data_IF_607890566053
#
_entry.id   IF_607890566053
#
_cell.length_a   1.000
_cell.length_b   1.000
_cell.length_c   1.000
_cell.angle_alpha   90.00
_cell.angle_beta   90.00
_cell.angle_gamma   90.00
#
_symmetry.space_group_name_H-M   'P 1'
#
loop_
_entity.id
_entity.type
_entity.pdbx_description
1 polymer ?
#
# COMPACT_ATOMS: atom_id res chain seq x y z
N UNK A 1 12.50 -8.31 5.02
CA UNK A 1 11.83 -9.29 6.22
C UNK A 1 12.87 -10.71 5.64
N UNK A 2 12.18 -11.03 4.50
CA UNK A 2 12.38 -12.38 3.23
C UNK A 2 13.65 -13.05 3.81
N UNK A 3 14.52 -12.05 3.57
CA UNK A 3 16.26 -11.92 3.20
C UNK A 3 17.05 -12.38 4.09
N UNK A 4 16.43 -12.40 5.51
CA UNK A 4 16.26 -11.96 7.12
C UNK A 4 16.03 -13.45 7.70
N UNK A 5 15.11 -14.12 7.03
CA UNK A 5 14.52 -15.49 7.57
C UNK A 5 12.85 -15.53 7.95
N UNK A 6 12.62 -14.33 7.59
CA UNK A 6 11.09 -13.92 7.47
C UNK A 6 10.14 -15.25 7.01
N UNK A 7 9.23 -15.17 7.24
CA UNK A 7 8.28 -16.29 6.13
C UNK A 7 7.05 -15.39 5.71
N UNK A 8 6.92 -13.99 6.08
CA UNK A 8 5.97 -13.10 5.39
C UNK A 8 5.91 -11.60 6.18
N UNK A 9 5.00 -10.90 6.05
CA UNK A 9 4.81 -9.99 7.09
C UNK A 9 3.17 -9.51 7.21
N UNK A 10 3.05 -8.91 7.99
CA UNK A 10 1.83 -7.94 8.45
C UNK A 10 2.17 -7.05 7.95
N UNK A 11 0.97 -6.63 6.98
CA UNK A 11 1.20 -5.51 6.17
C UNK A 11 0.01 -4.50 6.20
N UNK A 12 0.10 -3.28 6.47
CA UNK A 12 -1.10 -2.25 6.50
C UNK A 12 -1.44 -2.06 5.05
N UNK A 13 -0.77 -2.07 4.15
CA UNK A 13 -0.99 -1.69 2.68
C UNK A 13 -1.36 -2.83 1.77
N UNK A 14 -1.43 -4.39 2.84
CA UNK A 14 -2.22 -5.23 1.95
C UNK A 14 -3.48 -4.73 2.07
N UNK A 15 -4.36 -3.96 2.51
CA UNK A 15 -5.33 -3.73 3.05
C UNK A 15 -6.05 -3.44 1.63
N UNK A 16 -4.80 -2.47 0.62
CA UNK A 16 -5.45 -1.95 -0.93
C UNK A 16 -4.95 -2.35 -2.07
N UNK A 17 -3.37 -3.06 -1.20
CA UNK A 17 -2.83 -4.06 -2.54
C UNK A 17 -2.42 -4.93 -1.84
N UNK A 18 -3.11 -6.30 -1.68
CA UNK A 18 -2.65 -7.10 -1.91
C UNK A 18 -2.31 -7.98 -2.29
N UNK A 19 -2.32 -7.83 -3.95
CA UNK A 19 -1.77 -9.02 -4.55
C UNK A 19 -0.37 -8.56 -5.29
N UNK A 20 -0.01 -7.46 -4.87
CA UNK A 20 1.18 -7.06 -5.26
C UNK A 20 2.07 -7.46 -3.82
N UNK A 21 1.54 -7.63 -2.81
CA UNK A 21 2.50 -7.58 -1.92
C UNK A 21 2.40 -9.43 -1.53
N UNK A 22 1.19 -10.26 -1.90
CA UNK A 22 1.74 -11.37 -2.19
C UNK A 22 2.75 -11.63 -3.36
N UNK A 23 2.58 -11.08 -4.73
CA UNK A 23 4.03 -11.30 -5.42
C UNK A 23 5.09 -11.08 -5.24
N UNK A 24 5.43 -10.32 -3.94
CA UNK A 24 6.75 -10.21 -2.96
C UNK A 24 6.87 -11.55 -2.50
N UNK A 25 6.47 -12.37 -2.01
CA UNK A 25 6.65 -13.55 -1.29
C UNK A 25 6.75 -14.48 -2.44
N UNK A 26 5.98 -14.11 -3.74
CA UNK A 26 5.90 -15.35 -4.71
C UNK A 26 7.22 -15.10 -5.47
N UNK A 27 8.01 -14.35 -5.88
CA UNK A 27 8.73 -14.35 -6.16
C UNK A 27 10.14 -14.16 -5.63
N UNK A 28 10.29 -14.13 -4.03
CA UNK A 28 11.13 -14.57 -3.45
C UNK A 28 10.88 -15.96 -3.38
N UNK A 29 9.77 -16.43 -3.21
CA UNK A 29 9.94 -18.23 -3.44
C UNK A 29 10.85 -19.04 -4.70
N UNK A 30 10.34 -17.96 -5.55
CA UNK A 30 10.56 -18.64 -6.69
C UNK A 30 12.37 -18.42 -7.19
N UNK A 31 12.80 -17.72 -6.09
CA UNK A 31 14.80 -17.38 -6.42
C UNK A 31 14.61 -16.58 -6.92
N UNK A 32 13.73 -15.28 -7.27
CA UNK A 32 13.57 -13.93 -8.25
C UNK A 32 14.19 -13.40 -7.29
N UNK A 33 15.06 -13.14 -6.62
CA UNK A 33 15.37 -12.55 -5.61
C UNK A 33 15.37 -10.69 -5.92
N UNK A 34 15.93 -10.26 -6.82
CA UNK A 34 15.99 -9.04 -7.72
C UNK A 34 15.08 -8.51 -7.94
N UNK A 35 13.92 -8.93 -8.61
CA UNK A 35 12.44 -8.82 -8.91
C UNK A 35 11.46 -8.99 -7.80
N UNK A 36 11.71 -9.18 -6.97
CA UNK A 36 11.16 -9.24 -5.37
C UNK A 36 11.45 -8.06 -4.48
N UNK A 37 13.01 -7.93 -5.15
CA UNK A 37 13.54 -6.39 -4.09
C UNK A 37 13.11 -4.92 -5.03
N UNK A 38 13.45 -5.08 -6.20
CA UNK A 38 12.71 -4.46 -6.84
C UNK A 38 10.91 -4.32 -6.55
N UNK A 39 10.06 -5.06 -6.61
CA UNK A 39 8.54 -4.31 -6.24
C UNK A 39 8.69 -4.10 -4.86
N UNK A 40 9.52 -4.60 -4.05
CA UNK A 40 9.27 -4.50 -2.43
C UNK A 40 9.97 -2.89 -1.97
N UNK A 41 10.64 -2.47 -3.02
CA UNK A 41 11.41 -0.97 -2.64
C UNK A 41 10.25 0.11 -3.90
N UNK A 42 9.66 -0.27 -4.87
CA UNK A 42 8.70 0.19 -5.43
C UNK A 42 7.33 0.51 -4.16
N UNK A 43 6.75 -0.49 -3.49
CA UNK A 43 6.20 -0.53 -2.80
C UNK A 43 6.13 0.04 -1.22
N UNK A 44 7.45 0.26 -0.95
CA UNK A 44 7.69 0.81 -0.14
C UNK A 44 7.77 2.30 0.18
N UNK A 45 7.82 2.83 -1.39
CA UNK A 45 7.82 4.56 -2.02
C UNK A 45 6.39 4.31 -1.68
N UNK A 46 5.46 3.76 -2.69
CA UNK A 46 4.14 4.01 -2.34
C UNK A 46 3.91 4.40 -0.83
N UNK A 47 3.78 3.50 -0.03
CA UNK A 47 3.85 3.48 1.42
C UNK A 47 3.94 4.36 2.39
N UNK A 48 5.03 5.01 2.07
CA UNK A 48 5.96 6.14 2.43
C UNK A 48 4.71 7.27 1.55
N UNK A 49 4.28 7.35 1.06
CA UNK A 49 3.95 8.74 0.37
C UNK A 49 2.24 8.47 0.68
N UNK A 50 1.83 7.64 0.54
CA UNK A 50 -0.01 7.56 1.46
C UNK A 50 0.10 6.75 2.78
N UNK A 51 0.73 6.09 3.34
CA UNK A 51 0.01 5.31 4.45
C UNK A 51 1.12 5.65 5.83
N UNK A 52 2.41 6.26 4.85
CA UNK A 52 3.49 6.81 5.78
C UNK A 52 2.88 7.73 6.12
N UNK A 53 2.26 8.65 5.35
CA UNK A 53 2.14 10.49 5.50
C UNK A 53 0.86 10.57 6.52
N UNK A 54 -0.40 9.76 5.80
CA UNK A 54 -1.67 9.76 6.09
C UNK A 54 -2.07 8.62 6.94
N UNK A 55 -1.59 7.40 7.82
CA UNK A 55 -1.00 6.91 8.59
C UNK A 55 -3.01 5.83 8.29
N UNK A 56 -3.58 5.63 9.18
CA UNK A 56 -4.64 4.49 8.98
C UNK A 56 -6.10 5.39 8.14
N UNK A 57 -5.66 6.49 7.63
CA UNK A 57 -6.98 7.30 7.30
C UNK A 57 -7.03 7.20 5.68
N UNK A 58 -5.38 7.73 5.43
CA UNK A 58 -4.91 7.42 4.09
C UNK A 58 -5.07 5.95 3.31
N UNK A 59 -4.70 4.90 4.71
CA UNK A 59 -5.53 3.88 3.86
C UNK A 59 -6.56 3.56 4.08
N UNK A 60 -7.52 3.83 4.25
CA UNK A 60 -9.11 3.43 4.22
C UNK A 60 -9.75 4.32 2.52
N UNK A 61 -8.69 5.62 2.53
CA UNK A 61 -9.21 6.48 1.38
C UNK A 61 -8.26 5.30 0.28
N UNK A 62 -7.20 4.84 0.25
CA UNK A 62 -6.56 4.18 -0.70
C UNK A 62 -7.50 3.01 -0.88
N UNK A 63 -8.22 2.14 -0.20
CA UNK A 63 -9.06 1.33 -0.36
C UNK A 63 -10.19 1.42 -1.09
N UNK A 64 -10.62 3.05 -0.88
CA UNK A 64 -12.19 3.64 -1.42
C UNK A 64 -11.49 3.92 -2.79
N UNK A 65 -10.68 4.28 -3.12
CA UNK A 65 -10.38 4.76 -4.47
C UNK A 65 -9.69 3.19 -5.41
N UNK A 66 -9.60 2.48 -4.46
CA UNK A 66 -9.17 0.81 -5.25
C UNK A 66 -10.95 -0.61 -5.31
N UNK A 67 -11.67 0.01 -5.16
CA UNK A 67 -12.89 -0.54 -4.86
C UNK A 67 -13.06 -1.02 -3.55
N UNK A 68 -11.85 -1.12 -2.81
CA UNK A 68 -12.39 -1.77 -1.65
C UNK A 68 -12.93 -1.02 -0.77
N UNK A 69 -13.76 -1.62 0.39
CA UNK A 69 -14.59 -0.60 1.52
C UNK A 69 -13.81 -0.49 2.51
N UNK A 70 -13.11 1.00 2.80
CA UNK A 70 -12.21 1.23 3.34
C UNK A 70 -12.94 2.15 4.87
N UNK A 71 -14.35 3.14 4.48
CA UNK A 71 -15.17 3.68 5.29
C UNK A 71 -14.44 4.89 5.36
N UNK A 72 -15.22 6.07 6.02
CA UNK A 72 -14.54 7.20 6.95
C UNK A 72 -13.75 6.50 8.42
N UNK A 73 -12.57 7.36 9.01
CA UNK A 73 -12.50 6.65 10.35
C UNK A 73 -13.26 6.76 11.21
N UNK A 74 -13.01 6.17 12.59
CA UNK A 74 -14.25 6.72 13.48
C UNK A 74 -13.00 7.55 14.30
N UNK A 75 -13.81 8.44 15.29
CA UNK A 75 -13.25 9.48 16.05
C UNK A 75 -12.60 8.74 17.12
N UNK A 76 -11.04 9.02 17.76
CA UNK A 76 -10.45 10.37 17.67
C UNK A 76 -10.42 10.74 15.96
N UNK A 77 -9.93 9.31 15.14
CA UNK A 77 -9.38 10.26 14.08
C UNK A 77 -10.25 11.20 13.01
N UNK A 78 -9.59 11.73 12.57
CA UNK A 78 -10.32 12.48 11.35
C UNK A 78 -10.46 12.11 10.09
N UNK A 79 -11.42 12.32 9.18
CA UNK A 79 -11.41 12.15 7.50
C UNK A 79 -10.32 13.31 7.38
N UNK A 80 -9.88 12.56 6.09
CA UNK A 80 -8.66 13.24 5.06
C UNK A 80 -10.13 14.43 4.66
N UNK A 81 -8.94 15.66 4.38
CA UNK A 81 -9.35 16.62 3.56
C UNK A 81 -9.26 16.38 2.34
N UNK A 82 -10.06 17.35 1.75
CA UNK A 82 -10.43 17.27 -0.36
C UNK A 82 -9.04 17.28 -0.99
N UNK A 83 -7.85 18.24 -0.23
CA UNK A 83 -7.05 18.20 -1.52
C UNK A 83 -5.63 16.83 -0.98
N UNK A 84 -5.69 16.27 0.55
CA UNK A 84 -5.20 14.87 0.90
C UNK A 84 -6.07 13.89 -0.13
N UNK A 85 -7.24 14.18 0.11
CA UNK A 85 -7.62 12.90 -0.82
C UNK A 85 -7.55 12.83 -2.17
N UNK A 86 -7.51 13.75 -2.74
CA UNK A 86 -7.02 13.79 -4.20
C UNK A 86 -5.40 13.56 -4.95
N UNK A 87 -4.51 14.39 -3.79
CA UNK A 87 -3.34 14.00 -3.12
C UNK A 87 -2.98 12.11 -3.46
N UNK A 88 -3.73 11.61 -2.71
CA UNK A 88 -3.44 10.11 -2.87
C UNK A 88 -4.47 9.43 -4.03
N UNK A 89 -5.67 9.93 -4.35
CA UNK A 89 -5.91 9.54 -5.42
C UNK A 89 -4.52 9.50 -6.65
N UNK A 90 -4.04 10.60 -7.17
CA UNK A 90 -2.76 11.23 -8.03
C UNK A 90 -1.64 10.61 -7.95
N UNK A 91 -1.09 9.89 -6.70
CA UNK A 91 -0.19 8.89 -6.60
C UNK A 91 -0.39 7.27 -6.77
N UNK A 92 -1.78 6.67 -6.91
CA UNK A 92 -2.52 5.86 -7.41
C UNK A 92 -2.20 5.77 -8.87
N UNK A 93 -2.98 7.02 -9.11
CA UNK A 93 -2.48 7.14 -10.77
C UNK A 93 -1.50 6.88 -11.17
N UNK A 94 -0.58 8.04 -10.67
CA UNK A 94 0.98 8.23 -11.03
C UNK A 94 1.56 6.54 -11.17
N UNK A 95 1.90 6.12 -10.22
CA UNK A 95 1.89 4.32 -9.68
C UNK A 95 0.97 3.67 -10.83
N UNK A 96 0.17 4.17 -11.63
CA UNK A 96 -0.62 3.22 -12.63
C UNK A 96 -1.41 1.98 -11.63
N UNK A 97 -1.94 2.73 -10.22
CA UNK A 97 -3.02 1.26 -9.66
C UNK A 97 -4.18 2.12 -9.76
N UNK A 98 -4.88 2.99 -10.51
CA UNK A 98 -5.77 3.65 -10.48
C UNK A 98 -6.09 4.20 -12.20
N UNK A 99 -7.06 4.13 -12.47
CA UNK A 99 -7.34 4.41 -14.01
C UNK A 99 -7.69 5.91 -13.95
#
# INVERSE_FOLDING_TARGET
GLKKGAIGGVLSMANYLPDLCCEIQELFNEGKYQEAEELSNRLCKINEKISGKGGVTAVKVAMNWLGYYGMEPRLPLLPLNENEIEEIRRILQEEGLLA
#
